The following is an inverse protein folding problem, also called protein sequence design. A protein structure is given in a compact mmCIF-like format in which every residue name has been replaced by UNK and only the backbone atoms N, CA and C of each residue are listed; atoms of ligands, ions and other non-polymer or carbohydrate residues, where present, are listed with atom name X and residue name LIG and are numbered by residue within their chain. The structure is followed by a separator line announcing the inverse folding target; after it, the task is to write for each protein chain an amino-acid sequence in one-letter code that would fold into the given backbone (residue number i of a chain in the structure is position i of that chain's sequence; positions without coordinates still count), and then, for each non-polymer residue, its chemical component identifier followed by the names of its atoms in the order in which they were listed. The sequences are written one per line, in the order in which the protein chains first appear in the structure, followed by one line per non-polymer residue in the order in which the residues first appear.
data_IF_336760336673
#
_entry.id   IF_336760336673
#
_cell.length_a   1.000
_cell.length_b   1.000
_cell.length_c   1.000
_cell.angle_alpha   90.00
_cell.angle_beta   90.00
_cell.angle_gamma   90.00
#
_symmetry.space_group_name_H-M   'P 1'
#
loop_
_entity.id
_entity.type
_entity.pdbx_description
1 polymer ?
#
# COMPACT_ATOMS: atom_id res chain seq x y z
N UNK A 1 20.43 -30.56 23.41
CA UNK A 1 19.40 -30.31 23.34
C UNK A 1 18.35 -30.22 24.64
N UNK A 2 18.85 -30.90 25.50
CA UNK A 2 17.23 -31.29 26.35
C UNK A 2 18.03 -30.00 27.59
N UNK A 3 19.21 -29.90 27.51
CA UNK A 3 20.00 -28.75 28.62
C UNK A 3 19.46 -27.22 28.29
N UNK A 4 19.22 -27.34 27.39
CA UNK A 4 18.68 -26.09 26.56
C UNK A 4 17.38 -24.85 27.60
N UNK A 5 16.53 -26.20 27.64
CA UNK A 5 15.35 -25.61 28.24
C UNK A 5 15.03 -25.17 29.49
N UNK A 6 15.93 -25.38 30.48
CA UNK A 6 16.23 -25.22 31.86
C UNK A 6 16.71 -23.88 31.96
N UNK A 7 17.20 -23.33 31.30
CA UNK A 7 18.42 -22.23 31.46
C UNK A 7 17.35 -20.81 31.74
N UNK A 8 17.56 -20.55 32.63
CA UNK A 8 17.39 -19.24 33.41
C UNK A 8 17.11 -17.88 31.96
N UNK A 9 18.02 -18.33 31.37
CA UNK A 9 18.41 -17.13 30.26
C UNK A 9 17.76 -16.84 29.43
N UNK A 10 16.33 -16.37 29.06
CA UNK A 10 15.46 -16.29 27.87
C UNK A 10 16.03 -15.53 27.38
N UNK A 11 17.32 -14.72 27.04
CA UNK A 11 18.49 -14.07 26.73
C UNK A 11 18.69 -13.88 25.09
N UNK A 12 18.88 -15.50 25.14
CA UNK A 12 19.63 -16.06 23.84
C UNK A 12 18.50 -16.54 23.43
N UNK A 13 17.44 -17.26 23.99
CA UNK A 13 16.21 -17.47 22.90
C UNK A 13 15.13 -16.13 22.15
N UNK A 14 15.36 -15.20 22.82
CA UNK A 14 14.78 -13.73 22.44
C UNK A 14 15.63 -13.31 21.41
N UNK A 15 17.27 -13.74 21.63
CA UNK A 15 17.90 -12.99 20.09
C UNK A 15 18.18 -14.41 19.19
N UNK A 16 17.50 -15.40 19.01
CA UNK A 16 17.92 -16.51 18.32
C UNK A 16 16.26 -15.83 17.52
N UNK A 17 15.01 -15.76 18.22
CA UNK A 17 14.08 -15.58 17.55
C UNK A 17 14.23 -13.90 17.17
N UNK A 18 14.55 -13.19 17.20
CA UNK A 18 15.04 -11.51 16.62
C UNK A 18 16.04 -12.65 15.74
N UNK A 19 17.46 -12.89 15.47
CA UNK A 19 18.26 -12.95 14.34
C UNK A 19 17.17 -13.88 13.35
N UNK A 20 16.33 -14.71 13.54
CA UNK A 20 15.54 -15.52 12.81
C UNK A 20 14.56 -15.00 12.11
N UNK A 21 14.02 -14.02 13.18
CA UNK A 21 12.81 -12.97 12.03
C UNK A 21 13.52 -11.94 11.34
N UNK A 22 14.66 -11.41 11.70
CA UNK A 22 15.63 -10.64 10.91
C UNK A 22 16.23 -11.29 9.42
N UNK A 23 16.16 -12.56 9.99
CA UNK A 23 17.27 -13.15 8.38
C UNK A 23 15.73 -13.88 7.45
N UNK A 24 14.34 -13.82 8.31
CA UNK A 24 12.90 -14.16 7.26
C UNK A 24 12.76 -12.92 6.50
N UNK A 25 12.74 -11.45 7.52
CA UNK A 25 12.95 -10.19 7.05
C UNK A 25 13.93 -9.96 5.69
N UNK A 26 15.09 -10.00 6.14
CA UNK A 26 16.15 -10.07 4.90
C UNK A 26 16.22 -10.92 3.84
N UNK A 27 15.38 -11.84 3.64
CA UNK A 27 15.63 -13.38 2.92
C UNK A 27 14.13 -12.50 2.12
N UNK A 28 13.05 -12.53 2.13
CA UNK A 28 11.67 -11.93 1.92
C UNK A 28 12.65 -10.75 1.08
N UNK A 29 12.93 -9.65 1.16
CA UNK A 29 13.18 -8.39 0.85
C UNK A 29 14.54 -8.66 -0.45
N UNK A 30 15.38 -9.68 0.24
CA UNK A 30 16.10 -10.16 -1.46
C UNK A 30 15.65 -10.41 -2.30
N UNK A 31 14.42 -11.27 -2.00
CA UNK A 31 13.34 -12.06 -3.22
C UNK A 31 12.66 -10.82 -3.73
N UNK A 32 11.87 -10.18 -3.34
CA UNK A 32 11.61 -9.12 -3.43
C UNK A 32 12.35 -8.16 -4.81
N UNK A 33 13.16 -7.65 -4.31
CA UNK A 33 14.44 -7.36 -4.56
C UNK A 33 14.43 -7.72 -6.07
N UNK A 34 14.77 -9.25 -6.25
CA UNK A 34 15.16 -9.74 -7.45
C UNK A 34 14.48 -9.52 -8.62
N UNK A 35 13.10 -9.02 -8.41
CA UNK A 35 11.66 -8.83 -9.11
C UNK A 35 11.91 -7.78 -9.65
N UNK A 36 11.85 -6.97 -10.36
CA UNK A 36 11.58 -6.02 -11.00
C UNK A 36 10.55 -5.71 -11.07
N UNK A 37 9.16 -6.21 -11.33
CA UNK A 37 8.02 -5.98 -11.06
C UNK A 37 7.45 -5.71 -9.29
N UNK A 38 8.21 -5.75 -8.83
CA UNK A 38 8.13 -5.60 -7.21
C UNK A 38 8.70 -4.54 -6.69
N UNK A 39 9.61 -3.82 -7.15
CA UNK A 39 10.49 -2.54 -6.86
C UNK A 39 9.50 -1.36 -6.17
N UNK A 40 8.26 -1.27 -6.65
CA UNK A 40 7.06 -0.35 -5.78
C UNK A 40 7.20 -1.06 -4.83
N UNK A 41 6.48 -2.09 -4.56
CA UNK A 41 5.91 -3.11 -3.48
C UNK A 41 6.90 -3.09 -2.44
N UNK A 42 8.51 -3.21 -2.83
CA UNK A 42 10.00 -2.57 -1.42
C UNK A 42 9.89 -1.56 -0.87
N UNK A 43 9.42 -0.65 -1.94
CA UNK A 43 9.47 1.06 -1.47
C UNK A 43 8.44 1.35 -0.48
N UNK A 44 7.56 0.15 -0.23
CA UNK A 44 6.33 0.69 0.52
C UNK A 44 6.36 -0.59 1.81
N UNK A 45 7.32 -1.73 1.68
CA UNK A 45 6.59 -2.68 2.45
C UNK A 45 7.82 -2.74 3.30
N UNK A 46 7.28 -1.62 4.46
CA UNK A 46 8.11 -1.34 5.82
C UNK A 46 9.04 -2.41 6.42
N UNK A 47 8.09 -3.46 6.29
CA UNK A 47 7.82 -4.08 7.55
C UNK A 47 6.79 -5.39 7.37
N UNK A 48 7.57 -6.70 7.27
CA UNK A 48 7.20 -8.01 6.68
C UNK A 48 5.87 -8.65 7.45
N UNK A 49 5.95 -8.02 8.60
CA UNK A 49 4.80 -8.46 9.97
C UNK A 49 3.29 -7.52 9.84
N UNK A 50 3.66 -6.54 9.54
CA UNK A 50 2.21 -5.62 9.30
C UNK A 50 1.28 -5.87 8.34
N UNK A 51 0.79 -7.02 7.71
CA UNK A 51 -0.16 -7.45 6.97
C UNK A 51 -1.82 -7.60 7.49
N UNK A 52 -1.83 -7.13 8.64
CA UNK A 52 -3.60 -6.97 9.74
C UNK A 52 -4.45 -6.35 8.49
N UNK A 53 -3.24 -5.83 7.48
CA UNK A 53 -4.55 -5.32 6.61
C UNK A 53 -5.31 -6.10 4.89
N UNK A 54 -4.47 -7.50 5.24
CA UNK A 54 -4.87 -8.68 4.44
C UNK A 54 -5.69 -9.70 4.96
N UNK A 55 -6.05 -9.76 6.75
CA UNK A 55 -7.10 -10.00 6.90
C UNK A 55 -8.43 -10.14 7.28
N UNK A 56 -8.38 -8.50 6.54
CA UNK A 56 -10.14 -8.90 7.04
C UNK A 56 -11.17 -9.03 6.24
N UNK A 57 -12.60 -9.83 7.26
CA UNK A 57 -13.07 -10.50 6.65
C UNK A 57 -14.56 -10.05 5.69
N UNK A 58 -14.30 -8.53 5.99
CA UNK A 58 -15.67 -8.03 6.02
C UNK A 58 -14.97 -6.64 5.01
N UNK A 59 -13.73 -6.64 4.56
CA UNK A 59 -13.84 -5.63 3.24
C UNK A 59 -12.56 -6.80 1.93
N UNK A 60 -13.06 -7.59 1.48
CA UNK A 60 -12.34 -8.61 0.93
C UNK A 60 -11.75 -7.54 -0.89
N UNK A 61 -12.97 -6.48 -1.24
CA UNK A 61 -12.84 -6.03 -2.03
C UNK A 61 -11.48 -5.16 -2.41
N UNK A 62 -11.74 -4.52 -1.30
CA UNK A 62 -10.66 -3.80 -0.95
C UNK A 62 -9.65 -3.96 -0.58
N UNK A 63 -8.89 -4.74 0.31
CA UNK A 63 -7.87 -5.61 0.20
C UNK A 63 -6.99 -6.40 -0.88
N UNK A 64 -8.32 -6.65 -1.70
CA UNK A 64 -7.95 -7.52 -3.38
C UNK A 64 -7.00 -6.17 -4.23
N UNK A 65 -8.28 -5.20 -4.26
CA UNK A 65 -7.47 -4.41 -5.06
C UNK A 65 -6.41 -3.23 -4.46
N UNK A 66 -5.94 -2.53 -2.94
CA UNK A 66 -4.62 -2.47 -2.35
C UNK A 66 -4.15 -3.20 -2.30
N UNK A 67 -3.78 -4.77 -2.83
CA UNK A 67 -2.69 -5.63 -2.94
C UNK A 67 -2.11 -5.34 -4.48
N UNK A 68 -3.36 -5.66 -5.59
CA UNK A 68 -3.08 -5.56 -7.09
C UNK A 68 -2.25 -4.21 -6.98
N UNK A 69 -2.86 -2.88 -6.66
CA UNK A 69 -1.65 -1.87 -6.45
C UNK A 69 -0.52 -1.84 -6.11
N UNK A 70 -0.33 -2.29 -4.53
CA UNK A 70 1.21 -2.83 -4.12
C UNK A 70 1.75 -3.59 -5.14
N UNK A 71 1.38 -4.10 -5.71
CA UNK A 71 2.24 -5.07 -6.60
C UNK A 71 2.36 -4.88 -8.00
N UNK A 72 1.81 -3.96 -8.47
CA UNK A 72 1.67 -2.78 -9.49
C UNK A 72 0.67 -4.07 -11.21
N UNK A 73 -0.05 -4.65 -10.37
CA UNK A 73 -1.28 -5.44 -10.83
C UNK A 73 -2.60 -5.09 -10.80
N UNK A 74 -2.71 -3.70 -10.67
CA UNK A 74 -4.36 -3.20 -10.95
C UNK A 74 -4.83 -3.03 -12.14
N UNK A 75 -4.02 -3.06 -13.16
CA UNK A 75 -4.63 -3.20 -14.95
C UNK A 75 -4.27 -1.70 -15.57
N UNK A 76 -4.06 -0.68 -14.44
CA UNK A 76 -3.47 0.57 -15.01
C UNK A 76 -2.60 0.34 -16.15
N UNK A 77 -2.47 1.41 -17.32
CA UNK A 77 -2.20 1.43 -18.33
C UNK A 77 -0.26 1.14 -18.16
N UNK A 78 0.59 1.66 -17.32
CA UNK A 78 1.60 1.20 -16.92
C UNK A 78 2.04 -1.20 -16.73
N UNK A 79 0.52 -1.66 -16.11
CA UNK A 79 0.89 -2.24 -15.74
C UNK A 79 0.54 -3.45 -17.24
N UNK A 80 -0.51 -2.72 -17.51
CA UNK A 80 -0.53 -3.15 -19.16
C UNK A 80 0.36 -2.93 -20.31
N UNK A 81 1.17 -1.86 -20.33
CA UNK A 81 2.13 -1.79 -21.40
C UNK A 81 3.36 -3.15 -20.71
N UNK A 82 3.43 -2.79 -19.12
CA UNK A 82 4.44 -4.11 -18.88
C UNK A 82 3.82 -5.60 -19.67
N UNK A 83 2.81 -6.17 -19.45
CA UNK A 83 2.13 -7.37 -19.99
C UNK A 83 2.12 -7.32 -21.56
N UNK A 84 2.44 -5.91 -22.38
CA UNK A 84 2.16 -6.05 -23.68
C UNK A 84 1.13 -5.90 -24.47
N UNK A 85 0.29 -5.32 -23.10
CA UNK A 85 -1.44 -5.17 -24.18
C UNK A 85 -1.63 -3.67 -24.04
N UNK A 86 -0.73 -2.87 -24.13
CA UNK A 86 -1.33 -1.29 -23.78
C UNK A 86 -0.17 -0.47 -24.26
N UNK A 87 -0.39 0.75 -24.58
CA UNK A 87 0.58 1.42 -24.88
C UNK A 87 0.97 2.60 -23.58
N UNK A 88 0.24 2.53 -22.26
CA UNK A 88 0.73 2.53 -20.99
C UNK A 88 0.57 4.10 -20.84
N UNK A 89 -0.62 4.98 -22.00
CA UNK A 89 -1.17 5.97 -21.44
C UNK A 89 -2.56 5.84 -20.96
N UNK A 90 -3.04 6.94 -20.27
CA UNK A 90 -4.43 7.17 -19.48
C UNK A 90 -5.00 7.45 -20.10
N UNK A 91 -6.09 6.78 -20.61
CA UNK A 91 -7.20 6.64 -21.91
C UNK A 91 -8.45 7.47 -20.97
N UNK A 92 -8.58 7.57 -20.28
CA UNK A 92 -9.66 8.50 -18.93
C UNK A 92 -9.62 9.87 -19.24
N UNK A 93 -8.20 10.40 -19.23
CA UNK A 93 -8.62 12.18 -19.22
C UNK A 93 -7.80 12.32 -20.96
N UNK A 94 -8.28 13.68 -21.14
CA UNK A 94 -7.86 14.38 -22.10
C UNK A 94 -6.54 14.69 -22.13
N UNK A 95 -5.49 14.59 -21.29
CA UNK A 95 -4.01 15.20 -21.59
C UNK A 95 -2.90 13.49 -21.65
N UNK A 96 -3.72 12.62 -21.79
CA UNK A 96 -3.30 11.56 -21.89
C UNK A 96 -1.46 11.64 -21.55
N UNK A 97 -1.61 11.24 -19.82
CA UNK A 97 0.21 11.32 -19.45
C UNK A 97 0.10 9.84 -18.85
N UNK A 98 1.23 9.17 -18.66
CA UNK A 98 1.59 8.29 -18.30
C UNK A 98 0.73 7.56 -17.20
N UNK A 99 0.01 6.44 -17.53
CA UNK A 99 -1.24 5.59 -16.98
C UNK A 99 -0.43 4.78 -15.55
N UNK A 100 -0.12 5.92 -14.52
CA UNK A 100 0.46 5.46 -13.16
C UNK A 100 -0.35 5.47 -11.66
N UNK A 101 -0.07 4.66 -10.76
CA UNK A 101 -0.96 5.08 -9.36
C UNK A 101 -1.21 6.36 -9.29
N UNK A 102 0.23 6.67 -9.00
CA UNK A 102 0.38 8.34 -8.69
C UNK A 102 -0.36 9.13 -9.49
N UNK A 103 -0.40 9.41 -10.75
CA UNK A 103 -1.79 9.93 -11.55
C UNK A 103 -3.38 9.49 -11.09
N UNK A 104 -3.33 8.37 -11.29
CA UNK A 104 -4.70 7.97 -10.67
C UNK A 104 -5.57 8.30 -9.61
N UNK A 105 -4.43 7.93 -8.55
CA UNK A 105 -4.48 8.51 -6.68
C UNK A 105 -4.82 10.42 -6.97
N UNK A 106 -3.74 11.25 -7.68
CA UNK A 106 -3.90 12.38 -7.14
C UNK A 106 -3.90 13.65 -8.58
N UNK A 107 -3.90 13.01 -9.74
CA UNK A 107 -3.41 14.04 -10.72
C UNK A 107 -4.46 13.69 -12.47
N UNK A 108 -4.86 12.55 -12.41
CA UNK A 108 -5.78 11.89 -13.33
C UNK A 108 -7.51 13.19 -13.43
N UNK A 109 -7.39 14.02 -14.35
CA UNK A 109 -8.68 14.77 -14.27
C UNK A 109 -9.67 13.96 -14.18
N UNK A 110 -10.46 12.77 -14.88
CA UNK A 110 -11.10 12.10 -14.93
C UNK A 110 -11.86 11.94 -13.72
N UNK A 111 -10.66 11.55 -12.24
CA UNK A 111 -11.02 11.22 -11.13
C UNK A 111 -11.25 12.20 -10.17
N UNK A 112 -11.54 13.23 -10.29
CA UNK A 112 -11.44 14.89 -9.61
C UNK A 112 -12.71 14.77 -8.12
N UNK A 113 -13.68 14.28 -9.29
CA UNK A 113 -14.63 14.11 -7.60
C UNK A 113 -14.36 13.26 -6.99
N UNK A 114 -13.92 12.27 -7.08
CA UNK A 114 -13.56 10.83 -6.47
C UNK A 114 -12.68 11.15 -5.81
N UNK A 115 -11.20 11.71 -6.46
CA UNK A 115 -10.14 12.70 -5.37
C UNK A 115 -10.43 13.65 -3.92
N UNK A 116 -12.01 14.31 -4.41
CA UNK A 116 -12.24 15.13 -3.40
C UNK A 116 -12.80 14.56 -2.35
N UNK A 117 -13.92 13.67 -2.65
CA UNK A 117 -14.63 12.97 -1.61
C UNK A 117 -13.20 12.25 -0.91
N UNK A 118 -12.56 11.24 -1.55
CA UNK A 118 -11.32 10.60 -0.65
C UNK A 118 -10.54 11.76 -0.06
N UNK A 119 -10.32 12.79 -0.19
CA UNK A 119 -9.55 14.00 1.01
C UNK A 119 -10.72 14.26 2.07
N UNK A 120 -12.31 14.25 1.98
CA UNK A 120 -13.06 14.49 2.68
C UNK A 120 -13.59 13.27 3.74
N UNK A 121 -13.01 11.93 3.22
CA UNK A 121 -13.10 11.08 3.71
C UNK A 121 -12.38 10.79 5.01
N UNK A 122 -10.81 11.23 4.76
CA UNK A 122 -9.85 11.41 5.23
C UNK A 122 -10.34 12.79 6.46
N UNK A 123 -10.52 13.86 6.38
CA UNK A 123 -10.85 14.91 7.13
C UNK A 123 -11.48 14.46 7.96
N UNK A 124 -12.48 13.83 7.53
CA UNK A 124 -14.00 13.43 8.45
C UNK A 124 -13.74 12.98 9.57
N UNK A 125 -13.28 11.42 9.00
CA UNK A 125 -12.26 10.08 9.31
C UNK A 125 -11.23 9.73 10.52
N UNK A 126 -10.16 10.87 10.29
CA UNK A 126 -9.05 10.57 10.94
C UNK A 126 -8.86 12.19 11.50
N UNK A 127 -7.61 11.98 12.56
CA UNK A 127 -7.21 12.94 13.21
C UNK A 127 -6.82 14.03 12.44
N UNK A 128 -7.18 15.23 13.07
CA UNK A 128 -6.81 16.82 12.10
C UNK A 128 -5.45 16.72 11.63
N UNK A 129 -4.69 16.32 12.52
CA UNK A 129 -3.22 16.16 12.45
C UNK A 129 -2.58 14.72 11.04
N UNK A 130 -3.29 13.75 10.93
CA UNK A 130 -3.15 13.00 10.03
C UNK A 130 -4.04 13.53 8.14
N UNK A 131 -4.80 14.57 8.94
CA UNK A 131 -4.92 14.90 7.86
C UNK A 131 -4.04 16.14 7.21
N UNK A 132 -3.99 16.77 7.91
CA UNK A 132 -2.81 17.81 7.46
C UNK A 132 -1.50 17.51 7.36
N UNK A 133 -1.03 16.15 8.34
CA UNK A 133 0.45 15.98 7.58
C UNK A 133 0.12 15.06 6.20
N UNK A 134 -0.79 14.70 5.50
CA UNK A 134 -1.30 13.58 4.50
C UNK A 134 -1.17 15.16 3.53
N UNK A 135 -1.97 16.03 3.85
CA UNK A 135 -1.71 17.53 2.59
C UNK A 135 -0.40 17.60 2.57
N UNK A 136 0.50 18.09 3.43
CA UNK A 136 1.89 18.52 3.42
C UNK A 136 2.77 17.65 2.26
N UNK A 137 2.29 16.16 2.21
CA UNK A 137 3.30 15.20 1.76
C UNK A 137 3.71 15.21 0.40
N UNK A 138 4.66 14.80 -0.38
CA UNK A 138 4.87 14.87 -1.73
C UNK A 138 4.00 13.70 -2.24
N UNK A 139 3.92 13.67 -3.61
CA UNK A 139 2.71 12.76 -4.03
C UNK A 139 3.25 11.55 -4.16
N UNK A 140 4.81 10.64 -4.25
CA UNK A 140 5.32 9.77 -3.80
C UNK A 140 5.13 8.93 -2.61
N UNK A 141 5.06 9.92 -1.37
CA UNK A 141 5.06 9.68 0.20
C UNK A 141 2.93 9.61 0.66
N UNK A 142 2.31 10.32 -0.03
CA UNK A 142 0.77 10.15 -0.11
C UNK A 142 0.42 8.84 -0.70
N UNK A 143 1.52 8.42 -1.88
CA UNK A 143 1.34 7.05 -2.66
C UNK A 143 1.79 5.81 -1.09
N UNK A 144 3.29 6.64 -0.52
CA UNK A 144 3.57 4.96 0.37
C UNK A 144 2.16 5.45 2.07
N UNK A 145 1.87 6.17 2.57
CA UNK A 145 0.64 6.18 2.66
C UNK A 145 -0.01 5.61 2.44
N UNK A 146 -0.75 5.65 1.42
CA UNK A 146 -2.34 4.96 0.88
C UNK A 146 -1.81 3.62 0.91
N UNK A 147 -1.00 3.05 0.26
CA UNK A 147 -0.74 1.69 -0.07
C UNK A 147 0.05 1.06 0.79
N UNK A 148 1.22 1.68 1.80
CA UNK A 148 1.66 1.12 2.68
C UNK A 148 1.31 1.09 4.32
N UNK A 149 2.00 1.03 5.40
CA UNK A 149 1.95 0.28 6.69
C UNK A 149 2.05 1.86 7.48
N UNK A 150 2.53 3.06 6.78
CA UNK A 150 3.37 4.79 7.37
C UNK A 150 2.19 4.69 8.48
N UNK A 151 1.18 4.92 8.58
CA UNK A 151 -0.16 5.54 8.95
C UNK A 151 -0.56 5.04 10.85
N UNK A 152 -0.13 3.09 10.19
CA UNK A 152 -0.21 2.67 11.28
C UNK A 152 0.80 2.29 12.19
N UNK A 153 2.12 2.83 11.72
CA UNK A 153 3.39 3.17 12.33
C UNK A 153 3.33 4.26 12.97
N UNK A 154 3.08 5.29 12.57
CA UNK A 154 3.16 6.66 13.19
C UNK A 154 2.46 7.13 14.33
N UNK A 155 1.04 6.86 13.79
CA UNK A 155 -0.28 7.22 14.20
C UNK A 155 -1.33 5.90 14.79
N UNK A 156 -0.64 4.95 14.83
CA UNK A 156 -1.17 3.74 15.58
C UNK A 156 -2.75 2.88 15.23
N UNK A 157 -2.92 2.08 15.74
CA UNK A 157 -3.94 1.32 14.61
C UNK A 157 -5.30 1.51 14.46
N UNK A 158 -5.84 3.10 15.11
CA UNK A 158 -7.11 3.38 15.29
C UNK A 158 -6.90 4.37 13.64
N UNK A 159 -6.02 5.03 14.06
CA UNK A 159 -5.38 6.14 12.78
C UNK A 159 -5.57 5.29 11.19
N UNK A 160 -4.47 4.21 12.04
CA UNK A 160 -4.58 3.30 10.20
C UNK A 160 -5.55 3.07 9.88
N UNK A 161 -6.29 2.33 10.51
CA UNK A 161 -7.90 1.71 10.27
C UNK A 161 -8.39 2.32 9.50
N UNK A 162 -8.87 3.54 10.33
CA UNK A 162 -9.86 4.70 9.63
C UNK A 162 -8.95 5.39 8.34
N UNK A 163 -7.95 5.72 8.10
CA UNK A 163 -7.31 5.94 7.42
C UNK A 163 -7.44 4.36 5.71
N UNK A 164 -6.89 3.54 6.41
CA UNK A 164 -6.58 2.67 4.98
C UNK A 164 -8.21 2.11 4.68
N UNK A 165 -9.26 2.34 5.39
CA UNK A 165 -10.76 2.18 5.14
C UNK A 165 -11.12 3.42 3.73
N UNK A 166 -10.11 4.66 3.98
CA UNK A 166 -11.04 5.36 3.06
C UNK A 166 -10.07 5.21 1.80
N UNK A 167 -8.75 4.96 1.83
CA UNK A 167 -7.83 4.33 0.38
C UNK A 167 -8.29 3.60 -0.28
N UNK A 168 -9.02 2.13 0.87
CA UNK A 168 -9.43 1.33 0.30
C UNK A 168 -11.07 1.38 -0.75
N UNK A 169 -11.91 2.58 -0.05
CA UNK A 169 -13.33 2.76 -0.73
C UNK A 169 -12.53 3.31 -2.01
N UNK A 170 -11.78 4.34 -2.37
CA UNK A 170 -10.82 5.11 -3.15
C UNK A 170 -10.85 4.37 -4.17
N UNK A 171 -9.64 2.84 -3.90
CA UNK A 171 -9.52 2.32 -4.76
C UNK A 171 -10.23 1.29 -5.44
N UNK A 172 -11.76 1.16 -4.70
CA UNK A 172 -12.88 0.47 -5.35
C UNK A 172 -13.43 1.26 -6.24
N UNK A 173 -13.94 2.62 -6.01
CA UNK A 173 -14.59 3.50 -6.87
C UNK A 173 -13.42 3.99 -8.49
N UNK A 174 -12.68 3.95 -8.00
CA UNK A 174 -11.24 4.06 -9.58
C UNK A 174 -11.08 2.65 -10.27
N UNK A 175 -11.42 1.89 -9.46
CA UNK A 175 -10.92 0.83 -10.10
C UNK A 175 -12.38 -0.04 -11.24
N UNK A 176 -13.84 0.93 -10.72
CA UNK A 176 -14.73 0.57 -11.46
C UNK A 176 -14.24 0.86 -12.88
N UNK A 177 -13.71 2.33 -13.33
CA UNK A 177 -13.67 3.24 -14.06
C UNK A 177 -12.15 2.07 -15.10
N UNK A 178 -11.26 1.87 -14.64
CA UNK A 178 -10.35 1.07 -14.98
C UNK A 178 -10.90 -0.39 -15.59
N UNK A 179 -12.08 -0.93 -15.45
CA UNK A 179 -12.87 -2.33 -15.76
C UNK A 179 -13.42 -1.54 -17.31
N UNK A 180 -13.92 -0.62 -17.28
CA UNK A 180 -14.83 0.25 -18.21
C UNK A 180 -14.39 0.94 -19.05
N UNK A 181 -12.78 1.46 -19.36
CA UNK A 181 -11.92 1.76 -20.38
C UNK A 181 -11.56 0.76 -21.59
#
# INVERSE_FOLDING_TARGET
LDDVVFRDDNEWYDSFLTISSQQHKSNFLSECSSKSSLEFYESIKQTPFLENYLTSSNDFVGQRLKFKARTGCLGIGTDLKRRKCDDGFCKLCSLHPIDDLTHRFFTCSHNQRERIDFYNRIKTSCSPDVFNMFLTLPLNEKLKWCLGDVVFSIWGKDQGFLFDKCVKQFLVTINNDILNS
#
